data_IF_116344392519
#
_entry.id   IF_116344392519
#
_cell.length_a   1.000
_cell.length_b   1.000
_cell.length_c   1.000
_cell.angle_alpha   90.00
_cell.angle_beta   90.00
_cell.angle_gamma   90.00
#
_symmetry.space_group_name_H-M   'P 1'
#
loop_
_entity.id
_entity.type
_entity.pdbx_description
1 polymer ?
#
# COMPACT_ATOMS: atom_id res chain seq x y z
N UNK A 1 0.22 9.53 -16.94
CA UNK A 1 0.38 8.17 -16.79
C UNK A 1 -0.16 8.06 -15.16
N UNK A 2 -0.85 7.85 -14.05
CA UNK A 2 -0.61 7.75 -12.56
C UNK A 2 0.28 6.50 -12.58
N UNK A 3 0.75 7.12 -11.02
CA UNK A 3 1.52 5.72 -10.59
C UNK A 3 1.19 5.36 -9.30
N UNK A 4 1.34 3.68 -9.35
CA UNK A 4 0.68 2.61 -8.24
C UNK A 4 2.24 2.78 -7.29
N UNK A 5 2.29 3.03 -5.85
CA UNK A 5 3.00 2.41 -4.99
C UNK A 5 2.41 1.57 -3.94
N UNK A 6 3.59 0.41 -4.09
CA UNK A 6 3.73 -0.67 -3.88
C UNK A 6 4.33 -1.27 -2.40
N UNK A 7 3.70 -1.46 -1.19
CA UNK A 7 4.25 -1.99 0.06
C UNK A 7 3.61 -3.44 0.42
N UNK A 8 4.82 -3.51 0.90
CA UNK A 8 4.75 -4.98 1.62
C UNK A 8 5.46 -5.51 3.30
N UNK A 9 4.17 -6.16 4.32
CA UNK A 9 4.81 -6.70 5.07
C UNK A 9 4.76 -7.86 5.57
N UNK A 10 5.42 -8.28 6.94
CA UNK A 10 5.26 -9.66 7.36
C UNK A 10 5.16 -9.69 8.63
N UNK A 11 4.47 -10.19 9.47
CA UNK A 11 4.32 -10.34 10.69
C UNK A 11 4.18 -9.52 11.40
N UNK A 12 3.51 -7.98 10.98
CA UNK A 12 3.51 -6.61 11.78
C UNK A 12 2.04 -6.60 12.20
N UNK A 13 0.85 -6.81 11.34
CA UNK A 13 -0.31 -6.39 11.89
C UNK A 13 -0.84 -7.84 12.09
N UNK A 14 -1.93 -7.80 13.50
CA UNK A 14 -2.41 -8.57 14.28
C UNK A 14 -3.70 -9.42 13.81
N UNK A 15 -4.37 -8.14 12.73
CA UNK A 15 -5.47 -8.33 11.81
C UNK A 15 -5.68 -7.34 11.16
N UNK A 16 -7.13 -6.98 10.92
CA UNK A 16 -7.82 -6.00 9.97
C UNK A 16 -7.01 -4.33 10.76
N UNK A 17 -8.24 -4.75 11.65
CA UNK A 17 -8.45 -3.36 12.65
C UNK A 17 -6.91 -2.59 12.56
N UNK A 18 -5.84 -3.14 13.06
CA UNK A 18 -4.51 -3.04 13.03
C UNK A 18 -4.04 -2.47 12.05
N UNK A 19 -4.00 -3.04 10.72
CA UNK A 19 -3.97 -2.40 9.32
C UNK A 19 -4.69 -1.42 9.33
N UNK A 20 -5.96 -1.29 9.51
CA UNK A 20 -6.66 0.06 9.12
C UNK A 20 -6.45 1.07 9.91
N UNK A 21 -6.28 1.16 11.66
CA UNK A 21 -5.39 1.63 12.37
C UNK A 21 -3.94 2.61 11.81
N UNK A 22 -3.24 2.02 11.45
CA UNK A 22 -2.15 1.53 10.91
C UNK A 22 -2.34 2.96 9.28
N UNK A 23 -3.36 2.85 8.52
CA UNK A 23 -3.69 3.65 7.48
C UNK A 23 -4.55 4.68 6.87
N UNK A 24 -5.43 4.39 7.52
CA UNK A 24 -6.53 5.39 7.59
C UNK A 24 -5.94 6.50 8.39
N UNK A 25 -6.25 7.67 8.27
CA UNK A 25 -6.58 8.41 8.92
C UNK A 25 -8.11 8.47 9.79
N UNK A 26 -7.49 9.37 11.14
CA UNK A 26 -9.01 9.41 12.23
C UNK A 26 -9.61 10.99 11.79
N UNK A 27 -10.53 11.38 13.00
CA UNK A 27 -10.93 12.60 12.92
C UNK A 27 -11.20 13.44 14.29
N UNK A 28 -10.88 14.47 14.37
CA UNK A 28 -11.44 15.01 15.62
C UNK A 28 -13.26 14.89 15.77
N UNK A 29 -13.50 15.35 17.13
CA UNK A 29 -14.42 16.08 16.93
C UNK A 29 -15.56 17.26 16.27
N UNK A 30 -14.50 17.99 15.78
CA UNK A 30 -14.77 19.09 14.87
C UNK A 30 -14.24 18.70 13.20
N UNK A 31 -13.89 17.94 13.19
CA UNK A 31 -13.91 17.67 11.87
C UNK A 31 -12.37 17.47 11.24
N UNK A 32 -11.26 17.80 12.21
CA UNK A 32 -10.25 18.07 11.64
C UNK A 32 -9.52 16.75 11.69
N UNK A 33 -8.45 16.01 10.36
CA UNK A 33 -7.78 15.45 10.33
C UNK A 33 -7.13 14.98 11.67
N UNK A 34 -6.93 13.84 12.02
CA UNK A 34 -5.67 13.35 12.45
C UNK A 34 -4.76 12.27 11.19
N UNK A 35 -3.60 12.56 11.14
CA UNK A 35 -2.94 11.74 10.17
C UNK A 35 -2.46 10.27 10.75
N UNK A 36 -2.51 9.31 10.21
CA UNK A 36 -2.55 7.95 10.55
C UNK A 36 -1.13 8.00 10.29
N UNK A 37 -0.13 6.66 11.34
CA UNK A 37 0.80 6.13 11.40
C UNK A 37 1.51 6.32 9.78
N UNK A 38 0.97 5.78 8.85
CA UNK A 38 1.43 5.66 7.39
C UNK A 38 1.30 6.66 6.53
N UNK A 39 0.24 7.98 7.31
CA UNK A 39 0.58 9.22 6.35
C UNK A 39 2.07 10.02 7.28
N UNK A 40 2.20 10.04 8.57
CA UNK A 40 3.37 10.64 9.07
C UNK A 40 4.21 10.38 8.73
N UNK A 41 4.42 8.69 7.96
CA UNK A 41 5.81 8.12 7.53
C UNK A 41 6.00 8.52 5.98
N UNK A 42 5.28 8.53 5.49
CA UNK A 42 5.03 9.14 4.05
C UNK A 42 4.93 9.96 3.68
N UNK A 43 4.65 10.89 4.43
CA UNK A 43 4.07 12.37 3.93
C UNK A 43 2.66 12.35 2.94
N UNK A 44 1.86 11.76 3.13
CA UNK A 44 0.62 11.20 2.23
C UNK A 44 -0.43 12.31 2.27
N UNK A 45 -0.32 13.19 1.21
CA UNK A 45 -1.50 13.97 1.07
C UNK A 45 -1.88 13.63 -0.15
N UNK A 46 -3.67 14.31 -0.71
CA UNK A 46 -4.61 13.82 -1.05
C UNK A 46 -5.07 12.58 -1.00
N UNK A 47 -5.48 12.54 0.11
CA UNK A 47 -6.08 11.36 0.77
C UNK A 47 -7.35 11.18 -0.37
N UNK A 48 -7.59 10.19 -0.77
CA UNK A 48 -8.72 9.12 -1.63
C UNK A 48 -8.78 7.63 -0.85
N UNK A 49 -9.64 7.85 0.10
CA UNK A 49 -9.60 6.49 0.77
C UNK A 49 -10.20 5.17 -0.62
N UNK A 50 -10.78 5.10 -1.47
CA UNK A 50 -10.90 4.20 -2.73
C UNK A 50 -9.79 4.06 -3.37
N UNK A 51 -8.79 5.05 -3.44
CA UNK A 51 -7.46 4.69 -4.16
C UNK A 51 -6.41 4.24 -2.98
N UNK A 52 -6.51 3.43 -2.11
CA UNK A 52 -5.86 2.50 -0.98
C UNK A 52 -6.35 1.22 -1.01
N UNK A 53 -5.97 0.11 -1.41
CA UNK A 53 -5.96 -1.21 -1.26
C UNK A 53 -5.14 -1.90 -0.65
N UNK A 54 -5.49 -3.06 0.01
CA UNK A 54 -4.83 -3.76 0.80
C UNK A 54 -5.32 -5.06 0.65
N UNK A 55 -4.69 -6.12 1.51
CA UNK A 55 -4.61 -7.47 1.81
C UNK A 55 -3.99 -7.83 2.84
N UNK A 56 -4.35 -8.31 3.63
CA UNK A 56 -4.50 -9.14 4.88
C UNK A 56 -4.26 -10.69 4.87
N UNK A 57 -3.24 -11.47 4.88
CA UNK A 57 -3.55 -12.69 4.81
C UNK A 57 -3.07 -13.92 6.10
N UNK A 58 -3.33 -15.14 6.60
CA UNK A 58 -3.25 -15.32 7.74
C UNK A 58 -1.36 -16.17 7.73
N UNK A 59 -1.01 -16.09 7.20
CA UNK A 59 0.64 -16.40 6.77
C UNK A 59 0.97 -15.96 5.94
N UNK A 60 2.79 -15.41 5.32
CA UNK A 60 3.19 -15.17 4.54
C UNK A 60 3.03 -16.12 3.06
N UNK A 61 3.34 -15.15 2.33
CA UNK A 61 3.07 -15.80 0.49
C UNK A 61 3.72 -14.85 -0.19
N UNK A 62 4.32 -15.48 -1.15
CA UNK A 62 4.79 -14.80 -2.38
C UNK A 62 4.23 -13.06 -2.57
N UNK A 63 4.32 -12.27 -3.19
CA UNK A 63 3.75 -10.57 -3.14
C UNK A 63 2.73 -11.09 -4.14
N UNK A 64 2.95 -11.90 -5.48
CA UNK A 64 1.90 -12.05 -6.67
C UNK A 64 0.55 -12.74 -5.77
N UNK A 65 0.75 -13.30 -4.90
CA UNK A 65 -0.60 -13.73 -4.53
C UNK A 65 -1.41 -13.10 -3.44
N UNK A 66 -0.84 -11.69 -3.09
CA UNK A 66 -1.01 -10.59 -2.40
C UNK A 66 -1.81 -9.90 -3.04
N UNK A 67 -0.98 -9.60 -4.63
CA UNK A 67 -1.65 -8.43 -5.33
C UNK A 67 -2.93 -9.15 -6.54
N UNK A 68 -2.97 -10.43 -6.23
CA UNK A 68 -4.21 -11.22 -6.84
C UNK A 68 -5.04 -10.20 -7.06
N UNK A 69 -5.96 -9.97 -7.83
CA UNK A 69 -7.17 -8.99 -8.22
C UNK A 69 -7.19 -7.63 -8.45
N UNK A 70 -6.10 -6.98 -7.84
CA UNK A 70 -5.79 -5.08 -7.91
C UNK A 70 -5.87 -4.80 -9.12
N UNK A 71 -6.18 -3.43 -8.55
CA UNK A 71 -6.89 -2.70 -9.85
C UNK A 71 -5.83 -1.80 -10.42
N UNK A 72 -6.18 -2.36 -12.06
CA UNK A 72 -5.36 -2.00 -13.03
C UNK A 72 -3.97 -3.00 -13.06
N UNK A 73 -4.43 -3.94 -12.60
CA UNK A 73 -3.15 -5.00 -12.52
C UNK A 73 -2.28 -5.26 -13.78
N UNK A 74 -3.52 -5.38 -15.22
CA UNK A 74 -2.77 -5.43 -16.34
C UNK A 74 -1.70 -4.92 -16.90
N UNK A 75 -1.52 -3.51 -16.59
CA UNK A 75 -0.60 -2.71 -16.94
C UNK A 75 1.00 -2.59 -16.05
N UNK A 76 0.74 -3.12 -14.78
CA UNK A 76 2.01 -2.93 -13.91
C UNK A 76 2.27 -3.80 -12.97
N UNK A 77 1.30 -5.16 -12.54
CA UNK A 77 1.58 -6.16 -11.58
C UNK A 77 2.19 -7.07 -12.06
N UNK A 78 2.78 -7.33 -13.25
CA UNK A 78 3.75 -8.14 -13.71
C UNK A 78 5.27 -7.64 -13.52
N UNK A 79 5.26 -6.46 -13.73
CA UNK A 79 7.24 -5.84 -13.44
C UNK A 79 6.84 -5.92 -11.82
N UNK A 80 5.86 -5.19 -10.71
CA UNK A 80 6.06 -5.42 -9.72
C UNK A 80 6.34 -6.50 -8.65
N UNK A 81 5.52 -7.88 -9.45
CA UNK A 81 5.81 -9.11 -9.07
C UNK A 81 7.18 -9.53 -9.81
N UNK A 82 7.69 -9.47 -10.29
CA UNK A 82 9.32 -9.82 -10.91
C UNK A 82 10.27 -9.36 -10.44
N UNK A 83 10.20 -7.96 -9.62
CA UNK A 83 10.92 -7.19 -8.67
C UNK A 83 10.88 -7.82 -7.68
N UNK A 84 9.80 -8.23 -6.79
CA UNK A 84 9.54 -8.77 -5.57
C UNK A 84 9.90 -10.14 -5.36
N UNK A 85 9.77 -10.96 -6.64
CA UNK A 85 10.42 -12.44 -6.87
C UNK A 85 11.90 -12.14 -6.65
N UNK A 86 12.60 -10.93 -7.69
CA UNK A 86 14.19 -10.98 -7.36
C UNK A 86 14.77 -10.08 -6.00
N UNK A 87 13.97 -9.92 -5.06
CA UNK A 87 14.09 -9.43 -4.14
C UNK A 87 13.97 -10.66 -3.26
N UNK A 88 13.07 -11.74 -3.38
CA UNK A 88 12.44 -12.86 -2.62
C UNK A 88 11.79 -12.31 -1.77
N UNK A 89 10.84 -11.37 -1.31
CA UNK A 89 9.66 -10.83 -0.99
C UNK A 89 8.65 -11.93 -0.47
N UNK A 90 8.31 -12.07 0.95
CA UNK A 90 7.50 -12.87 1.51
C UNK A 90 6.83 -11.79 2.10
N UNK A 91 5.71 -11.85 2.20
CA UNK A 91 4.80 -11.32 2.74
C UNK A 91 3.37 -11.59 3.87
N UNK A 92 2.85 -11.39 4.22
CA UNK A 92 1.09 -11.39 4.80
C UNK A 92 0.37 -10.40 4.35
N UNK A 93 0.76 -9.12 4.14
CA UNK A 93 0.18 -8.09 3.74
C UNK A 93 0.71 -6.86 2.69
N UNK A 94 -0.11 -6.41 2.23
CA UNK A 94 0.20 -5.83 0.92
C UNK A 94 -0.47 -4.64 1.23
N UNK A 95 -0.26 -3.50 0.75
CA UNK A 95 -0.77 -1.90 0.34
C UNK A 95 -0.11 -1.40 -0.88
N UNK A 96 -1.19 -1.37 -1.69
CA UNK A 96 -1.02 -0.20 -3.06
C UNK A 96 -1.68 0.63 -3.01
N UNK A 97 -0.85 2.30 -2.64
CA UNK A 97 -1.70 3.32 -3.07
C UNK A 97 -1.36 3.68 -4.30
N UNK A 98 -2.55 4.09 -4.98
CA UNK A 98 -2.94 4.81 -5.96
C UNK A 98 -3.41 6.07 -5.95
N UNK A 99 -3.14 7.02 -7.76
CA UNK A 99 -3.38 8.31 -7.26
C UNK A 99 -4.79 8.50 -7.47
N UNK A 100 -5.26 9.18 -6.53
CA UNK A 100 -4.53 10.60 -6.58
C UNK A 100 -4.00 11.12 -5.18
N UNK A 101 -3.83 10.00 -4.46
CA UNK A 101 -3.10 9.60 -3.72
C UNK A 101 -1.16 9.78 -3.58
N UNK A 102 -1.00 11.33 -3.11
CA UNK A 102 1.01 11.22 -3.20
C UNK A 102 1.44 11.47 -2.12
N UNK A 103 2.85 10.47 -2.85
CA UNK A 103 3.45 10.17 -1.42
C UNK A 103 5.22 10.84 -1.39
N UNK A 104 5.49 12.15 -0.53
CA UNK A 104 6.39 12.43 -0.51
C UNK A 104 7.60 11.91 -0.55
N UNK A 105 7.20 10.67 0.32
CA UNK A 105 8.54 10.03 1.20
C UNK A 105 8.55 8.34 1.31
N UNK A 106 8.04 7.90 0.47
CA UNK A 106 7.56 6.19 0.58
C UNK A 106 8.16 5.61 1.18
N UNK A 107 10.02 5.35 0.65
CA UNK A 107 10.99 4.64 1.32
C UNK A 107 10.95 4.61 2.67
N UNK A 108 10.45 6.07 3.49
CA UNK A 108 10.22 5.88 5.11
C UNK A 108 9.42 5.32 5.57
N UNK A 109 8.44 4.88 5.03
CA UNK A 109 7.31 4.04 5.46
C UNK A 109 8.50 3.09 6.04
N UNK A 110 7.56 2.41 7.65
CA UNK A 110 8.02 1.36 7.95
C UNK A 110 7.46 -0.29 7.83
N UNK A 111 6.87 0.06 6.39
CA UNK A 111 6.49 -1.24 5.59
C UNK A 111 7.61 -1.22 4.68
N UNK A 112 7.55 -2.28 4.03
CA UNK A 112 8.41 -2.45 2.93
C UNK A 112 8.63 -1.94 1.37
N UNK A 113 9.17 -0.82 0.84
CA UNK A 113 9.15 -0.32 -0.08
C UNK A 113 9.10 -1.06 -1.47
N UNK A 114 8.13 -1.69 -1.85
CA UNK A 114 8.70 -2.71 -2.96
C UNK A 114 9.10 -1.86 -4.26
N UNK A 115 8.41 -0.87 -4.63
CA UNK A 115 8.35 -0.10 -5.78
C UNK A 115 7.05 1.15 -5.94
N UNK A 116 7.58 1.95 -7.76
CA UNK A 116 6.26 2.37 -8.14
C UNK A 116 6.51 1.84 -9.43
N UNK A 117 5.00 2.07 -10.21
CA UNK A 117 4.88 1.41 -11.20
C UNK A 117 3.55 2.53 -12.08
N UNK A 118 3.50 2.87 -13.27
CA UNK A 118 2.59 3.49 -13.83
C UNK A 118 1.80 2.47 -14.14
N UNK A 119 0.39 2.81 -13.90
CA UNK A 119 -0.39 2.48 -14.66
C UNK A 119 -1.53 2.73 -15.58
N UNK A 120 -2.35 2.29 -16.09
CA UNK A 120 -3.20 2.80 -17.59
C UNK A 120 -4.92 2.88 -16.69
N UNK A 121 -5.59 4.05 -16.91
CA UNK A 121 -6.99 4.02 -16.58
C UNK A 121 -7.81 4.39 -17.61
N UNK A 122 -8.33 2.45 -17.86
CA UNK A 122 -9.02 2.68 -19.24
C UNK A 122 -10.38 3.56 -19.37
#
# INVERSE_FOLDING_TARGET
MPTVHVFACNGRFPGWEALQAYLAPTYTEDGDVLPSPFFLETGLTCYEPACVESALLASPVPLAQLLDGVSYGDSWLAQACAEAEAQGVLADTSVCVFAPNQLAHPQRSSLHYVGSYRYRVD
#
